data_IF_358444495023
#
_entry.id   IF_358444495023
#
_cell.length_a   1.000
_cell.length_b   1.000
_cell.length_c   1.000
_cell.angle_alpha   90.00
_cell.angle_beta   90.00
_cell.angle_gamma   90.00
#
_symmetry.space_group_name_H-M   'P 1'
#
loop_
_entity.id
_entity.type
_entity.pdbx_description
1 polymer ?
#
# COMPACT_ATOMS: atom_id res chain seq x y z
N UNK A 1 -5.70 13.91 11.00
CA UNK A 1 -7.40 14.53 10.05
C UNK A 1 -7.47 13.91 9.10
N UNK A 2 -6.79 13.41 8.45
CA UNK A 2 -7.59 12.01 7.01
C UNK A 2 -8.25 10.94 7.89
N UNK A 3 -8.20 10.19 8.67
CA UNK A 3 -8.67 8.91 8.80
C UNK A 3 -10.22 9.39 9.85
N UNK A 4 -10.07 10.54 10.50
CA UNK A 4 -11.07 10.88 11.25
C UNK A 4 -12.10 11.65 10.19
N UNK A 5 -11.59 12.13 8.83
CA UNK A 5 -12.90 12.48 8.08
C UNK A 5 -13.13 11.30 7.33
N UNK A 6 -12.50 10.12 6.99
CA UNK A 6 -12.62 9.16 6.40
C UNK A 6 -14.08 8.56 6.79
N UNK A 7 -13.64 8.25 8.67
CA UNK A 7 -14.44 7.71 9.63
C UNK A 7 -15.93 8.61 9.79
N UNK A 8 -15.69 9.68 9.86
CA UNK A 8 -16.82 10.79 10.17
C UNK A 8 -17.80 10.68 8.42
N UNK A 9 -17.11 10.72 7.72
CA UNK A 9 -18.17 10.27 5.77
C UNK A 9 -18.52 9.16 6.09
N UNK A 10 -18.28 8.13 7.08
CA UNK A 10 -18.77 6.43 6.96
C UNK A 10 -18.09 5.42 6.14
N UNK A 11 -16.88 5.70 5.82
CA UNK A 11 -15.95 5.00 5.58
C UNK A 11 -15.47 4.03 5.80
N UNK A 12 -14.92 2.61 6.08
CA UNK A 12 -14.16 1.82 6.60
C UNK A 12 -12.71 1.78 5.85
N UNK A 13 -11.39 1.89 6.54
CA UNK A 13 -10.21 2.23 5.60
C UNK A 13 -9.31 0.69 6.71
N UNK A 14 -8.50 0.57 5.99
CA UNK A 14 -7.17 -0.15 6.37
C UNK A 14 -6.13 0.50 6.59
N UNK A 15 -4.91 0.86 7.30
CA UNK A 15 -3.92 1.74 7.00
C UNK A 15 -2.63 1.70 7.20
N UNK A 16 -1.64 1.45 6.92
CA UNK A 16 -0.18 1.00 7.47
C UNK A 16 -0.06 2.10 8.80
N UNK A 17 0.31 1.41 9.47
CA UNK A 17 0.59 2.01 10.98
C UNK A 17 2.23 2.40 10.68
N UNK A 18 2.63 2.93 11.86
CA UNK A 18 4.25 3.86 11.38
C UNK A 18 4.79 3.12 12.93
N UNK A 19 6.15 2.02 12.50
CA UNK A 19 6.64 1.42 13.63
C UNK A 19 6.70 1.87 14.89
N UNK A 20 6.74 3.59 14.96
CA UNK A 20 6.88 4.24 16.21
C UNK A 20 6.21 4.59 17.15
N UNK A 21 4.44 4.44 16.64
CA UNK A 21 4.04 3.99 17.37
C UNK A 21 4.08 2.55 17.95
N UNK A 22 4.56 1.55 17.76
CA UNK A 22 4.39 0.58 18.38
C UNK A 22 4.62 0.33 19.83
N UNK A 23 5.92 0.91 20.52
CA UNK A 23 5.87 0.93 21.64
C UNK A 23 4.57 1.54 22.85
N UNK A 24 3.74 2.52 21.91
CA UNK A 24 2.58 2.71 22.94
C UNK A 24 1.42 1.81 22.59
N UNK A 25 1.56 1.37 21.40
CA UNK A 25 0.20 0.65 20.91
C UNK A 25 0.81 -0.78 21.87
N UNK A 26 1.78 -1.48 21.53
CA UNK A 26 2.07 -2.60 22.70
C UNK A 26 2.65 -2.64 23.81
N UNK A 27 2.43 -1.33 24.59
CA UNK A 27 3.02 -0.98 25.57
C UNK A 27 2.71 -1.95 26.97
N UNK A 28 1.38 -3.01 26.89
CA UNK A 28 1.23 -3.78 28.04
C UNK A 28 1.61 -5.00 27.19
N UNK A 29 1.72 -5.52 26.00
CA UNK A 29 2.09 -6.76 25.53
C UNK A 29 4.04 -6.63 25.82
N UNK A 30 4.53 -5.56 25.70
CA UNK A 30 6.46 -5.31 26.06
C UNK A 30 6.44 -5.67 27.35
N UNK A 31 5.75 -5.43 28.10
CA UNK A 31 5.45 -5.21 30.01
C UNK A 31 5.55 -6.52 30.29
N UNK A 32 4.17 -7.56 29.97
CA UNK A 32 4.11 -8.97 30.07
C UNK A 32 5.17 -10.00 29.23
N UNK A 33 5.32 -9.57 27.98
CA UNK A 33 6.04 -10.81 27.13
C UNK A 33 7.59 -10.78 26.82
N UNK A 34 7.78 -9.00 26.78
CA UNK A 34 8.75 -8.70 26.61
C UNK A 34 8.61 -8.20 24.88
N UNK A 35 10.29 -8.19 24.28
CA UNK A 35 10.49 -8.17 23.27
C UNK A 35 10.67 -8.92 22.09
N UNK A 36 9.94 -10.38 22.82
CA UNK A 36 10.23 -11.56 21.79
C UNK A 36 9.33 -11.85 21.17
N UNK A 37 9.43 -12.15 19.94
CA UNK A 37 8.09 -12.25 18.81
C UNK A 37 8.18 -13.79 18.17
N UNK A 38 7.22 -14.21 18.18
CA UNK A 38 7.32 -15.69 17.02
C UNK A 38 7.31 -15.19 15.93
N UNK A 39 7.58 -16.01 14.62
CA UNK A 39 6.99 -15.41 13.25
C UNK A 39 6.01 -15.79 12.61
N UNK A 40 5.46 -14.53 12.41
CA UNK A 40 3.63 -14.47 12.40
C UNK A 40 2.77 -14.65 13.45
N UNK A 41 3.53 -14.36 14.62
CA UNK A 41 2.44 -13.57 15.50
C UNK A 41 1.62 -12.49 15.17
N UNK A 42 0.86 -12.21 15.57
CA UNK A 42 -0.58 -11.03 15.64
C UNK A 42 -0.99 -10.45 16.74
N UNK A 43 -0.64 -9.53 17.16
CA UNK A 43 -1.24 -8.82 17.87
C UNK A 43 -2.30 -7.75 17.70
N UNK A 44 -3.49 -7.88 18.31
CA UNK A 44 -4.34 -7.02 17.89
C UNK A 44 -5.21 -6.02 19.19
N UNK A 45 -5.06 -4.72 18.84
CA UNK A 45 -4.75 -4.10 19.81
C UNK A 45 -5.39 -2.66 19.30
N UNK A 46 -5.31 -1.63 20.52
CA UNK A 46 -5.61 -0.37 19.96
C UNK A 46 -4.61 0.96 19.66
N UNK A 47 -4.63 2.10 18.87
CA UNK A 47 -3.51 3.14 18.93
C UNK A 47 -4.95 4.12 19.34
N UNK A 48 -4.54 5.37 19.42
CA UNK A 48 -5.13 6.45 20.24
C UNK A 48 -5.72 7.35 18.75
N UNK A 49 -6.66 7.35 19.08
CA UNK A 49 -6.68 9.07 17.74
C UNK A 49 -6.42 10.24 17.73
N UNK A 50 -5.79 10.88 19.26
CA UNK A 50 -4.95 11.51 19.42
C UNK A 50 -4.16 11.55 19.90
N UNK A 51 -2.57 12.21 20.09
CA UNK A 51 -1.40 12.25 20.82
C UNK A 51 -1.53 11.77 22.19
N UNK A 52 -2.24 12.19 23.11
CA UNK A 52 -2.30 12.38 24.40
C UNK A 52 -3.19 11.41 24.79
N UNK A 53 -4.43 10.58 24.14
CA UNK A 53 -5.24 9.79 24.76
C UNK A 53 -4.50 8.32 24.88
N UNK A 54 -4.61 7.82 26.22
CA UNK A 54 -4.19 7.12 27.26
C UNK A 54 -5.28 5.71 26.91
N UNK A 55 -4.55 4.86 25.44
CA UNK A 55 -5.61 3.79 25.37
C UNK A 55 -4.90 2.28 25.78
N UNK A 56 -4.00 2.16 26.82
CA UNK A 56 -3.16 0.51 26.93
C UNK A 56 -3.08 1.04 28.59
N UNK A 57 -3.25 0.09 28.80
CA UNK A 57 -2.79 -0.16 30.36
C UNK A 57 -2.22 -0.97 30.88
N UNK A 58 -1.19 -0.80 31.24
CA UNK A 58 0.19 -1.91 31.81
C UNK A 58 -0.31 -3.40 32.60
N UNK A 59 -1.10 -2.53 33.39
CA UNK A 59 -1.83 -3.38 34.72
C UNK A 59 -2.39 -4.25 33.82
N UNK A 60 -2.85 -4.47 33.17
CA UNK A 60 -3.78 -5.42 32.88
C UNK A 60 -2.79 -6.43 31.41
N UNK A 61 -3.13 -7.64 31.29
CA UNK A 61 -2.12 -8.98 30.35
C UNK A 61 -2.59 -8.85 29.37
N UNK A 62 -4.06 -8.77 28.94
CA UNK A 62 -5.29 -8.84 28.01
C UNK A 62 -4.99 -7.52 26.76
N UNK A 63 -4.44 -7.67 26.34
CA UNK A 63 -4.73 -6.69 25.11
C UNK A 63 -6.20 -5.96 24.99
N UNK A 64 -5.99 -4.34 24.76
CA UNK A 64 -7.48 -4.01 24.98
C UNK A 64 -7.98 -4.56 23.18
N UNK A 65 -9.36 -4.87 23.24
CA UNK A 65 -10.13 -4.87 22.23
C UNK A 65 -10.30 -3.58 21.46
N UNK A 66 -10.41 -3.50 20.45
CA UNK A 66 -11.30 -1.85 19.79
C UNK A 66 -12.89 -2.39 19.94
N UNK A 67 -13.49 -1.33 19.63
CA UNK A 67 -14.90 -1.59 19.41
C UNK A 67 -15.82 0.02 19.09
N UNK A 68 -16.18 -0.10 17.76
CA UNK A 68 -16.73 0.95 17.60
C UNK A 68 -16.90 2.38 18.46
N UNK A 69 -17.52 1.99 19.21
CA UNK A 69 -18.20 2.93 20.35
C UNK A 69 -17.66 3.55 21.55
N UNK A 70 -15.60 2.99 20.83
CA UNK A 70 -14.54 3.38 21.81
C UNK A 70 -14.23 4.79 20.37
N UNK A 71 -14.67 6.18 21.08
CA UNK A 71 -14.39 7.62 20.67
C UNK A 71 -12.87 8.38 20.55
N UNK A 72 -12.17 7.43 21.66
CA UNK A 72 -10.67 7.66 21.79
C UNK A 72 -9.60 7.06 20.67
N UNK A 73 -9.96 5.52 20.26
CA UNK A 73 -9.04 5.05 19.47
C UNK A 73 -9.78 4.49 18.54
N UNK A 74 -8.27 3.72 17.47
CA UNK A 74 -8.63 3.20 16.57
C UNK A 74 -7.96 1.70 16.78
N UNK A 75 -8.73 0.45 15.81
CA UNK A 75 -7.93 -0.62 16.05
C UNK A 75 -6.89 -0.12 15.12
N UNK A 76 -6.01 -1.03 16.20
CA UNK A 76 -4.63 -1.35 15.45
C UNK A 76 -3.94 -3.04 15.91
N UNK A 77 -3.89 -3.22 14.62
CA UNK A 77 -3.14 -4.92 14.40
C UNK A 77 -1.50 -4.98 14.28
N UNK A 78 -0.60 -5.60 14.77
CA UNK A 78 0.45 -5.67 14.64
C UNK A 78 0.92 -6.92 14.31
N UNK A 79 2.01 -6.92 13.49
CA UNK A 79 2.28 -8.44 12.86
C UNK A 79 4.31 -8.63 12.85
N UNK A 80 4.59 -9.59 13.19
CA UNK A 80 5.73 -9.80 13.34
C UNK A 80 6.47 -10.67 12.68
N UNK A 81 7.52 -10.27 11.47
CA UNK A 81 7.76 -11.08 10.83
C UNK A 81 9.21 -11.10 10.53
N UNK A 82 9.89 -12.57 10.49
CA UNK A 82 11.34 -12.86 10.55
C UNK A 82 11.59 -11.99 9.54
N UNK A 83 11.16 -12.39 8.14
CA UNK A 83 11.68 -12.24 6.92
C UNK A 83 11.76 -10.47 6.83
N UNK A 84 11.21 -9.85 7.33
CA UNK A 84 10.83 -7.95 7.54
C UNK A 84 12.02 -7.58 8.33
N UNK A 85 12.27 -8.87 10.03
CA UNK A 85 13.05 -8.46 10.56
C UNK A 85 14.70 -8.25 9.89
N UNK A 86 15.22 -9.26 9.15
CA UNK A 86 16.54 -9.55 8.29
C UNK A 86 16.30 -8.66 7.39
N UNK A 87 15.10 -7.95 7.19
CA UNK A 87 15.98 -6.81 5.89
C UNK A 87 15.59 -5.21 6.86
N UNK A 88 15.14 -4.93 7.98
CA UNK A 88 14.94 -4.03 8.57
C UNK A 88 16.44 -3.83 9.13
N UNK A 89 16.72 -5.39 9.96
CA UNK A 89 18.10 -5.22 10.23
C UNK A 89 19.39 -4.88 9.36
N UNK A 90 19.36 -4.85 7.91
CA UNK A 90 20.27 -4.45 7.24
C UNK A 90 20.13 -2.72 7.37
N UNK A 91 19.04 -2.61 6.59
CA UNK A 91 18.89 -1.28 6.76
C UNK A 91 18.84 -0.51 7.79
N UNK A 92 18.83 -1.04 9.29
CA UNK A 92 19.24 -0.34 10.50
C UNK A 92 20.99 -0.23 10.16
N UNK A 93 21.75 -1.48 10.49
CA UNK A 93 23.21 -1.29 10.28
C UNK A 93 23.23 -0.26 9.09
N UNK A 94 22.98 -0.42 7.86
CA UNK A 94 23.32 0.73 6.96
C UNK A 94 23.14 2.51 7.63
N UNK A 95 21.80 2.49 8.40
CA UNK A 95 21.63 4.14 9.28
C UNK A 95 22.53 3.87 10.40
N UNK A 96 22.95 3.08 10.95
CA UNK A 96 24.01 3.39 12.15
C UNK A 96 25.65 3.41 11.15
N UNK A 97 26.05 3.01 10.14
CA UNK A 97 27.18 3.38 9.49
C UNK A 97 26.78 4.73 9.21
N UNK A 98 25.97 4.76 8.79
CA UNK A 98 25.93 6.72 7.97
C UNK A 98 26.25 7.44 9.41
N UNK A 99 25.65 6.93 10.15
CA UNK A 99 25.33 8.02 11.51
C UNK A 99 26.81 8.43 11.90
N UNK A 100 27.95 7.01 12.02
CA UNK A 100 28.94 6.99 12.35
C UNK A 100 29.85 8.02 11.74
N UNK A 101 29.58 7.50 10.28
CA UNK A 101 30.47 8.29 9.34
C UNK A 101 30.63 10.05 9.20
N UNK A 102 29.24 10.36 9.84
CA UNK A 102 29.14 11.80 10.01
C UNK A 102 29.12 12.45 11.68
N UNK A 103 29.40 11.28 12.36
CA UNK A 103 30.13 12.16 14.01
C UNK A 103 31.54 11.92 13.39
N UNK A 104 32.14 11.22 12.70
CA UNK A 104 33.47 10.92 12.72
C UNK A 104 33.95 12.18 11.43
N UNK A 105 33.09 13.37 11.25
CA UNK A 105 33.40 14.19 10.11
C UNK A 105 32.97 14.51 8.82
N UNK A 106 32.78 13.15 8.35
CA UNK A 106 32.51 13.10 6.79
C UNK A 106 31.21 13.72 6.56
N UNK A 107 31.41 14.92 6.31
CA UNK A 107 29.47 15.60 6.09
C UNK A 107 29.07 15.03 5.20
N UNK A 108 27.89 14.84 5.61
CA UNK A 108 26.89 14.36 4.73
C UNK A 108 25.41 15.91 4.52
N UNK A 109 25.16 15.75 3.25
CA UNK A 109 24.28 16.82 2.86
C UNK A 109 23.28 17.19 3.60
N UNK A 110 22.93 16.02 4.41
CA UNK A 110 21.74 16.10 5.70
C UNK A 110 22.00 15.19 7.00
N UNK A 111 21.89 15.97 8.19
CA UNK A 111 22.04 15.07 9.59
C UNK A 111 21.52 13.56 9.20
N UNK A 112 22.16 12.72 9.44
CA UNK A 112 21.69 11.03 9.82
C UNK A 112 20.82 10.67 10.66
N UNK A 113 20.08 9.98 10.97
CA UNK A 113 19.22 9.09 11.74
C UNK A 113 20.68 8.91 13.31
N UNK A 114 19.71 8.67 14.32
CA UNK A 114 20.59 7.88 15.28
C UNK A 114 22.45 9.22 15.52
N UNK A 115 21.74 10.21 15.58
CA UNK A 115 23.08 11.51 15.62
C UNK A 115 22.26 12.46 16.54
N UNK A 116 23.21 13.12 18.13
CA UNK A 116 22.85 13.66 18.92
C UNK A 116 23.70 15.19 18.38
N UNK A 117 23.15 16.30 18.97
CA UNK A 117 24.37 17.10 18.57
C UNK A 117 23.99 17.57 19.81
N UNK A 118 25.13 17.73 20.62
CA UNK A 118 25.65 18.60 21.91
C UNK A 118 26.42 19.70 22.10
N UNK A 119 26.80 20.00 23.10
CA UNK A 119 27.42 21.42 23.15
C UNK A 119 29.49 21.28 23.00
N UNK A 120 29.66 19.45 22.72
CA UNK A 120 30.71 19.93 22.65
C UNK A 120 30.57 18.95 20.42
N UNK A 121 29.48 18.90 20.38
CA UNK A 121 29.74 18.55 18.68
C UNK A 121 28.69 17.63 18.35
N UNK A 122 28.76 16.80 17.46
CA UNK A 122 28.15 15.64 16.79
C UNK A 122 28.25 14.11 18.18
N UNK A 123 27.44 13.23 18.26
CA UNK A 123 27.62 11.79 18.76
C UNK A 123 26.69 11.16 18.45
N UNK A 124 26.98 9.75 18.21
CA UNK A 124 26.03 8.52 18.28
C UNK A 124 24.72 8.44 19.14
N UNK A 125 23.31 8.15 18.85
CA UNK A 125 22.43 8.37 19.93
C UNK A 125 22.30 6.51 19.88
N UNK A 126 22.89 6.07 21.03
CA UNK A 126 23.00 4.44 21.03
C UNK A 126 21.78 3.79 21.30
N UNK A 127 21.01 4.84 22.43
CA UNK A 127 19.62 4.57 22.80
C UNK A 127 18.48 4.76 21.97
N UNK A 128 18.36 5.58 20.80
CA UNK A 128 17.50 5.36 19.87
C UNK A 128 17.75 4.37 19.17
N UNK A 129 19.04 4.17 18.53
CA UNK A 129 19.43 2.98 17.60
C UNK A 129 18.79 1.31 18.40
N UNK A 130 18.74 1.31 19.91
CA UNK A 130 18.87 -0.18 20.66
C UNK A 130 17.27 0.18 20.34
N UNK A 131 16.22 1.62 20.54
CA UNK A 131 14.87 1.37 20.50
C UNK A 131 14.30 0.70 19.01
N UNK A 132 15.02 1.11 17.98
CA UNK A 132 14.57 0.80 16.72
C UNK A 132 15.16 -0.47 16.19
N UNK A 133 15.94 -1.37 16.96
CA UNK A 133 16.26 -3.11 16.80
C UNK A 133 15.21 -3.70 17.38
N UNK A 134 14.80 -2.90 19.02
CA UNK A 134 13.22 -3.52 19.20
C UNK A 134 12.31 -4.05 18.70
N UNK A 135 12.14 -3.25 17.43
CA UNK A 135 11.17 -2.63 16.58
C UNK A 135 11.26 -3.26 15.40
N UNK A 136 12.63 -4.09 14.93
CA UNK A 136 12.94 -4.76 13.78
C UNK A 136 11.43 -5.91 13.99
N UNK A 137 11.02 -6.15 12.18
CA UNK A 137 10.32 -7.11 12.00
C UNK A 137 8.52 -6.61 12.33
N UNK A 138 8.54 -5.53 13.26
CA UNK A 138 6.87 -5.24 13.25
C UNK A 138 6.55 -4.56 12.10
N UNK A 139 4.94 -4.98 11.98
CA UNK A 139 4.54 -4.08 10.99
C UNK A 139 3.03 -4.03 11.49
N UNK A 140 2.54 -2.44 11.57
CA UNK A 140 1.40 -2.23 12.24
C UNK A 140 0.01 -1.70 11.13
N UNK A 141 -0.85 -1.81 11.24
CA UNK A 141 -2.01 -1.55 10.25
C UNK A 141 -2.76 -0.93 11.21
N UNK A 142 -3.79 0.16 10.89
CA UNK A 142 -4.86 0.69 12.03
C UNK A 142 -6.06 0.63 11.09
N UNK A 143 -7.36 0.19 11.93
CA UNK A 143 -8.26 0.00 11.02
C UNK A 143 -9.88 0.83 12.02
N UNK A 144 -11.15 1.03 11.15
CA UNK A 144 -12.02 1.52 11.51
C UNK A 144 -12.97 0.04 11.93
N UNK A 145 -12.72 -0.97 11.25
CA UNK A 145 -13.59 -2.13 11.45
C UNK A 145 -13.05 -3.34 12.53
N UNK A 146 -14.52 -3.57 13.47
CA UNK A 146 -14.23 -4.18 14.59
C UNK A 146 -13.66 -5.62 14.49
N UNK A 147 -12.99 -6.58 15.16
CA UNK A 147 -12.74 -7.69 14.93
C UNK A 147 -13.56 -8.39 14.18
N UNK A 148 -14.69 -8.47 15.42
CA UNK A 148 -15.86 -9.25 14.89
C UNK A 148 -16.36 -9.34 13.06
N UNK A 149 -16.38 -8.07 12.68
CA UNK A 149 -16.49 -8.52 11.10
C UNK A 149 -15.18 -8.62 10.67
N UNK A 150 -14.66 -7.95 10.35
CA UNK A 150 -12.80 -8.68 9.78
C UNK A 150 -12.01 -9.02 10.86
N UNK A 151 -11.43 -10.17 11.18
CA UNK A 151 -10.12 -10.74 11.61
C UNK A 151 -8.72 -10.28 11.59
N UNK A 152 -8.13 -10.25 12.63
CA UNK A 152 -6.93 -9.87 12.42
C UNK A 152 -6.05 -10.10 11.20
N UNK A 153 -5.92 -11.34 10.89
CA UNK A 153 -5.16 -11.84 9.64
C UNK A 153 -5.89 -11.08 8.60
N UNK A 154 -7.11 -11.18 8.37
CA UNK A 154 -8.36 -10.95 7.12
C UNK A 154 -7.61 -8.83 6.81
N UNK A 155 -7.38 -8.49 8.16
CA UNK A 155 -6.91 -6.67 7.98
C UNK A 155 -5.26 -7.09 7.60
N UNK A 156 -4.91 -8.02 7.83
CA UNK A 156 -3.37 -7.73 7.12
C UNK A 156 -2.99 -8.18 5.26
N UNK A 157 -3.89 -9.20 5.04
CA UNK A 157 -4.45 -9.78 3.91
C UNK A 157 -4.64 -8.47 3.04
N UNK A 158 -5.85 -8.44 3.73
CA UNK A 158 -6.34 -7.25 2.53
C UNK A 158 -5.35 -5.53 2.57
N UNK A 159 -4.63 -5.40 3.42
CA UNK A 159 -3.76 -4.31 3.21
C UNK A 159 -2.45 -5.60 2.42
N UNK A 160 -2.29 -6.18 2.36
CA UNK A 160 -1.45 -6.72 0.95
C UNK A 160 -1.82 -7.09 -0.22
N UNK A 161 -3.20 -6.66 -0.57
CA UNK A 161 -3.88 -6.57 -2.12
C UNK A 161 -3.93 -5.43 -2.60
N UNK A 162 -3.48 -4.32 -0.84
CA UNK A 162 -3.31 -3.01 -1.47
C UNK A 162 -2.59 -2.63 -2.83
N UNK A 163 -1.37 -3.68 -3.51
CA UNK A 163 -0.23 -3.70 -3.92
C UNK A 163 -1.41 -3.92 -5.77
N UNK A 164 -2.24 -4.42 -5.63
CA UNK A 164 -2.89 -4.70 -6.27
C UNK A 164 -3.98 -3.31 -7.02
N UNK A 165 -4.29 -3.01 -6.60
CA UNK A 165 -4.48 -0.99 -6.21
C UNK A 165 -3.39 -0.47 -6.97
N UNK A 166 -2.69 -0.37 -6.41
CA UNK A 166 -0.95 0.12 -7.07
C UNK A 166 -0.80 -0.48 -7.79
N UNK A 167 -0.61 -1.46 -8.84
CA UNK A 167 -0.62 -2.08 -9.94
C UNK A 167 -1.66 -1.29 -10.87
N UNK A 168 -2.94 -1.09 -10.73
CA UNK A 168 -4.06 -0.93 -11.46
C UNK A 168 -3.78 1.11 -11.05
N UNK A 169 -3.51 1.81 -10.37
CA UNK A 169 -2.86 3.21 -10.30
C UNK A 169 -1.58 3.25 -11.33
N UNK A 170 -0.71 2.29 -11.25
CA UNK A 170 0.28 2.37 -12.15
C UNK A 170 0.08 2.32 -13.54
N UNK A 171 -0.69 1.24 -14.05
CA UNK A 171 -1.26 1.12 -15.35
C UNK A 171 -1.96 1.76 -15.77
N UNK A 172 -3.27 2.51 -14.86
CA UNK A 172 -3.81 4.04 -15.48
C UNK A 172 -2.89 5.06 -15.69
N UNK A 173 -1.45 5.43 -14.61
CA UNK A 173 -0.80 6.89 -15.09
C UNK A 173 0.03 6.26 -16.47
N UNK A 174 0.40 4.89 -16.63
CA UNK A 174 1.27 4.83 -17.58
C UNK A 174 0.73 4.43 -19.13
N UNK A 175 -0.14 2.90 -19.12
CA UNK A 175 -0.70 2.91 -19.79
C UNK A 175 -1.92 3.30 -20.55
N UNK A 176 -2.39 3.61 -19.84
CA UNK A 176 -4.11 4.67 -19.88
C UNK A 176 -3.64 6.33 -19.92
N UNK A 177 -2.47 6.74 -19.51
CA UNK A 177 -1.94 8.40 -19.74
C UNK A 177 -3.14 9.07 -19.13
N UNK A 178 -3.32 8.57 -17.80
CA UNK A 178 -4.48 8.67 -16.80
C UNK A 178 -3.62 10.42 -15.96
N UNK A 179 -2.08 10.52 -16.51
CA UNK A 179 -1.09 11.73 -16.18
C UNK A 179 -0.09 12.12 -17.33
N UNK A 180 0.36 13.58 -17.47
CA UNK A 180 -0.33 14.76 -16.85
C UNK A 180 -2.22 14.72 -17.29
N UNK A 181 -2.76 15.56 -16.95
CA UNK A 181 -3.98 15.72 -17.54
C UNK A 181 -3.95 17.13 -17.28
N UNK A 182 -4.12 17.89 -18.32
CA UNK A 182 -3.77 19.10 -19.31
C UNK A 182 -4.90 19.64 -19.04
N UNK A 183 -5.83 19.04 -18.40
CA UNK A 183 -7.01 20.22 -18.16
C UNK A 183 -7.35 20.62 -17.22
N UNK A 184 -7.87 22.14 -16.80
CA UNK A 184 -8.14 22.98 -16.07
C UNK A 184 -9.75 22.78 -15.40
N UNK A 185 -10.62 22.68 -16.49
CA UNK A 185 -12.09 22.59 -16.06
C UNK A 185 -12.69 21.51 -15.24
N UNK A 186 -13.12 21.80 -14.44
CA UNK A 186 -13.83 20.29 -13.74
C UNK A 186 -14.34 19.37 -14.31
N UNK A 187 -15.49 19.63 -14.99
CA UNK A 187 -15.62 18.98 -15.94
C UNK A 187 -15.05 17.57 -16.71
N UNK A 188 -14.02 18.50 -17.91
CA UNK A 188 -12.91 17.50 -18.09
C UNK A 188 -11.76 16.70 -17.57
N UNK A 189 -11.59 17.36 -16.01
CA UNK A 189 -11.51 16.53 -14.97
C UNK A 189 -11.94 15.42 -14.90
N UNK A 190 -12.90 15.34 -14.54
CA UNK A 190 -14.03 14.13 -14.39
C UNK A 190 -14.16 13.78 -15.82
N UNK A 191 -14.48 13.44 -16.76
CA UNK A 191 -14.54 13.05 -17.77
C UNK A 191 -13.43 12.00 -18.09
N UNK A 192 -12.05 12.74 -18.12
CA UNK A 192 -10.84 12.47 -18.48
C UNK A 192 -10.84 11.39 -17.35
N UNK A 193 -10.80 11.10 -16.01
CA UNK A 193 -10.73 10.43 -14.86
C UNK A 193 -11.99 8.75 -14.95
N UNK A 194 -12.63 9.32 -15.80
CA UNK A 194 -14.24 8.65 -15.41
C UNK A 194 -13.44 7.59 -16.85
N UNK A 195 -13.05 7.91 -18.12
CA UNK A 195 -12.95 7.67 -19.17
C UNK A 195 -11.38 6.47 -18.37
N UNK A 196 -10.08 6.98 -17.83
CA UNK A 196 -9.50 6.33 -17.70
C UNK A 196 -9.84 5.08 -16.58
N UNK A 197 -11.20 5.13 -15.60
CA UNK A 197 -11.27 4.31 -14.69
C UNK A 197 -12.55 3.47 -15.38
N UNK A 198 -13.06 3.42 -16.82
CA UNK A 198 -13.60 2.70 -17.67
C UNK A 198 -12.22 2.07 -18.41
N UNK A 199 -11.46 2.33 -18.73
CA UNK A 199 -10.74 1.73 -18.92
C UNK A 199 -9.89 0.89 -18.60
N UNK A 200 -9.64 1.40 -17.56
CA UNK A 200 -8.73 0.48 -16.09
C UNK A 200 -9.80 -1.14 -16.07
N UNK A 201 -10.96 -0.65 -16.08
CA UNK A 201 -11.82 -1.86 -15.30
C UNK A 201 -12.02 -2.81 -16.66
N UNK A 202 -12.04 -2.36 -17.73
CA UNK A 202 -12.03 -3.09 -19.19
C UNK A 202 -10.72 -4.13 -19.25
N UNK A 203 -9.42 -3.54 -18.97
CA UNK A 203 -8.40 -3.82 -19.19
C UNK A 203 -8.00 -4.72 -17.86
N UNK A 204 -8.48 -4.53 -16.55
CA UNK A 204 -8.52 -5.43 -15.44
C UNK A 204 -9.17 -6.91 -16.31
N UNK A 205 -10.78 -6.83 -16.55
CA UNK A 205 -11.20 -7.77 -17.40
C UNK A 205 -11.03 -8.95 -18.23
N UNK A 206 -10.21 -7.68 -18.87
CA UNK A 206 -9.44 -8.68 -20.22
C UNK A 206 -8.00 -9.83 -20.23
N UNK A 207 -7.55 -9.01 -18.88
CA UNK A 207 -6.51 -9.87 -18.37
C UNK A 207 -6.85 -10.81 -17.14
N UNK A 208 -7.46 -10.51 -16.33
CA UNK A 208 -8.41 -11.59 -15.69
C UNK A 208 -8.75 -13.16 -16.53
N UNK A 209 -9.51 -12.87 -17.81
CA UNK A 209 -10.14 -13.63 -18.52
C UNK A 209 -8.94 -14.50 -19.76
N UNK A 210 -8.01 -13.30 -20.31
CA UNK A 210 -6.89 -13.86 -21.36
C UNK A 210 -5.90 -14.44 -20.66
N UNK A 211 -5.38 -13.68 -19.58
CA UNK A 211 -3.63 -14.08 -18.83
C UNK A 211 -3.00 -13.19 -19.74
N UNK A 212 -3.47 -12.38 -20.38
CA UNK A 212 -2.62 -11.27 -21.99
C UNK A 212 -2.64 -10.06 -21.25
N UNK A 213 -1.32 -9.52 -21.05
CA UNK A 213 -1.32 -7.72 -20.71
C UNK A 213 -2.06 -7.16 -21.54
N UNK A 214 -2.60 -6.02 -21.24
CA UNK A 214 -3.49 -4.92 -22.02
C UNK A 214 -2.83 -4.30 -22.91
N UNK A 215 -1.57 -3.80 -22.99
CA UNK A 215 -0.56 -3.54 -23.85
C UNK A 215 -0.53 -4.86 -25.27
N UNK A 216 -0.11 -6.21 -24.97
CA UNK A 216 0.10 -6.98 -25.38
C UNK A 216 -1.20 -7.19 -26.45
N UNK A 217 -2.39 -7.24 -25.92
CA UNK A 217 -3.72 -7.93 -25.94
C UNK A 217 -4.17 -6.68 -27.34
N UNK A 218 -3.77 -5.56 -26.85
CA UNK A 218 -4.30 -4.14 -27.75
C UNK A 218 -3.63 -4.61 -29.17
N UNK A 219 -2.06 -4.85 -29.43
CA UNK A 219 -0.76 -4.97 -30.44
C UNK A 219 -2.00 -5.79 -30.90
N UNK A 220 -2.17 -7.18 -30.29
CA UNK A 220 -2.55 -8.24 -31.45
C UNK A 220 -3.81 -8.11 -32.01
N UNK A 221 -4.96 -7.40 -31.20
CA UNK A 221 -6.26 -6.83 -31.73
C UNK A 221 -6.16 -5.74 -32.28
N UNK A 222 -5.67 -5.07 -32.71
CA UNK A 222 -5.51 -4.03 -33.15
C UNK A 222 -5.20 -3.96 -34.58
N UNK A 223 -5.02 -4.58 -35.24
CA UNK A 223 -5.07 -4.95 -36.57
C UNK A 223 -6.50 -5.70 -37.37
N UNK A 224 -7.17 -5.97 -36.13
CA UNK A 224 -8.73 -6.80 -36.80
C UNK A 224 -9.44 -5.56 -37.53
N UNK A 225 -9.53 -4.93 -38.32
CA UNK A 225 -10.53 -3.86 -38.56
C UNK A 225 -10.88 -4.43 -39.88
N UNK A 226 -12.20 -4.34 -39.73
CA UNK A 226 -13.51 -4.30 -41.12
C UNK A 226 -12.65 -3.02 -41.63
N UNK A 227 -12.52 -3.42 -43.44
CA UNK A 227 -12.70 -1.72 -43.91
C UNK A 227 -13.43 -1.95 -45.25
N UNK A 228 -14.09 -0.80 -45.65
CA UNK A 228 -15.05 -1.05 -46.42
C UNK A 228 -14.39 -0.33 -47.61
N UNK A 229 -14.07 -0.96 -48.81
CA UNK A 229 -13.63 -0.15 -50.08
C UNK A 229 -14.11 0.24 -50.89
N UNK A 230 -14.31 1.53 -51.69
CA UNK A 230 -15.76 2.19 -52.26
C UNK A 230 -14.82 1.99 -53.65
N UNK A 231 -14.99 1.86 -55.24
CA UNK A 231 -14.88 1.76 -56.00
C UNK A 231 -15.44 2.72 -56.91
N UNK A 232 -14.48 3.36 -57.64
CA UNK A 232 -15.52 3.82 -59.22
C UNK A 232 -16.28 3.05 -59.42
N UNK A 233 -17.55 3.73 -59.75
CA UNK A 233 -18.39 3.38 -60.27
C UNK A 233 -19.96 2.87 -58.85
N UNK A 234 -19.37 2.87 -57.81
CA UNK A 234 -20.61 3.36 -56.30
C UNK A 234 -20.53 1.67 -55.52
N UNK A 235 -19.36 0.84 -56.06
CA UNK A 235 -19.62 -0.58 -55.80
C UNK A 235 -18.71 -0.60 -54.48
N UNK A 236 -19.34 -0.86 -53.12
CA UNK A 236 -18.74 -1.21 -52.30
C UNK A 236 -18.03 -2.27 -51.68
N UNK A 237 -16.82 -2.99 -51.41
CA UNK A 237 -16.29 -4.14 -51.30
C UNK A 237 -16.09 -4.27 -49.31
N UNK A 238 -16.32 -4.41 -48.55
CA UNK A 238 -15.73 -4.91 -47.49
C UNK A 238 -14.90 -6.36 -47.06
N UNK A 239 -14.06 -5.58 -46.33
CA UNK A 239 -12.82 -7.00 -46.83
C UNK A 239 -12.62 -7.14 -44.90
N UNK A 240 -12.91 -8.49 -44.66
CA UNK A 240 -13.11 -9.53 -43.11
C UNK A 240 -11.36 -9.13 -43.15
N UNK A 241 -10.99 -8.99 -41.47
CA UNK A 241 -9.57 -9.08 -41.04
C UNK A 241 -9.20 -10.82 -40.85
N UNK A 242 -8.31 -10.56 -41.34
CA UNK A 242 -7.79 -12.63 -41.22
C UNK A 242 -7.37 -12.46 -40.04
N UNK A 243 -7.92 -13.77 -39.11
CA UNK A 243 -7.76 -14.21 -37.95
C UNK A 243 -6.74 -15.22 -37.83
N UNK A 244 -5.25 -14.78 -37.32
CA UNK A 244 -4.53 -15.83 -36.98
C UNK A 244 -4.59 -17.05 -35.96
N UNK A 245 -4.61 -18.23 -35.96
CA UNK A 245 -4.84 -19.09 -34.57
C UNK A 245 -4.61 -18.62 -33.28
N UNK A 246 -3.39 -17.50 -33.08
CA UNK A 246 -3.30 -16.85 -31.41
C UNK A 246 -4.32 -15.91 -31.23
N UNK A 247 -4.59 -15.24 -32.50
CA UNK A 247 -6.00 -14.28 -32.30
C UNK A 247 -7.27 -14.88 -31.98
N UNK A 248 -7.19 -16.12 -32.63
CA UNK A 248 -8.27 -16.97 -32.29
C UNK A 248 -8.66 -17.39 -30.70
N UNK A 249 -7.60 -17.96 -30.38
CA UNK A 249 -7.36 -18.36 -29.03
C UNK A 249 -7.99 -17.14 -28.33
N UNK A 250 -7.31 -15.91 -28.29
CA UNK A 250 -8.04 -14.81 -27.33
C UNK A 250 -9.73 -14.51 -27.65
N UNK A 251 -9.76 -14.63 -29.05
CA UNK A 251 -11.46 -14.00 -28.93
C UNK A 251 -12.04 -15.61 -28.10
N UNK A 252 -12.01 -17.02 -28.03
CA UNK A 252 -12.54 -18.07 -27.77
C UNK A 252 -12.56 -17.75 -26.03
N UNK A 253 -11.57 -16.89 -25.50
CA UNK A 253 -11.24 -16.96 -23.48
C UNK A 253 -12.01 -15.68 -23.81
N UNK A 254 -12.72 -14.86 -24.93
CA UNK A 254 -13.33 -13.30 -24.61
C UNK A 254 -14.89 -13.98 -24.71
N UNK A 255 -14.94 -15.06 -25.24
CA UNK A 255 -16.44 -15.41 -25.81
C UNK A 255 -16.76 -15.25 -27.03
N UNK A 256 -16.35 -14.74 -27.87
CA UNK A 256 -16.12 -14.88 -29.03
C UNK A 256 -15.78 -15.49 -30.07
#
# INVERSE_FOLDING_TARGET
ENLKALDTAGFKFIVGSRQTKAPHDLESHFYWNGDYFADGQIIDTVTPRHANSKVNNKKLKVEPVWNPTMGTSWRAVWQYSAKRARRDSVTLEAQRRRALDAVDGIKPARRPRFVKTTRSGCSFDEKAFERAQKLEGLKGYVTNLPATLMPATEVIDSYHELWHVEQSFRMSKTDLRARPIFHRQKDAIEAHLTIVMAALAVSRYLYQKTGITPKKLVRTLRPLREITISLPGGQQITAQPEINPETQKILNKLGH
#
